data_IF_791028764485
#
_entry.id   IF_791028764485
#
_cell.length_a   1.000
_cell.length_b   1.000
_cell.length_c   1.000
_cell.angle_alpha   90.00
_cell.angle_beta   90.00
_cell.angle_gamma   90.00
#
_symmetry.space_group_name_H-M   'P 1'
#
loop_
_entity.id
_entity.type
_entity.pdbx_description
1 polymer ?
#
# COMPACT_ATOMS: atom_id res chain seq x y z
N UNK A 1 -6.41 23.93 -13.49
CA UNK A 1 -4.94 23.66 -12.83
C UNK A 1 -5.35 21.77 -12.40
N UNK A 2 -3.69 21.39 -13.41
CA UNK A 2 -4.20 19.95 -13.25
C UNK A 2 -3.14 19.34 -12.63
N UNK A 3 -3.96 18.31 -11.74
CA UNK A 3 -2.96 17.65 -10.42
C UNK A 3 -1.65 17.03 -10.68
N UNK A 4 -0.34 18.12 -10.91
CA UNK A 4 0.56 17.09 -10.49
C UNK A 4 1.11 16.38 -9.47
N UNK A 5 0.90 15.44 -9.00
CA UNK A 5 1.41 14.44 -7.81
C UNK A 5 1.45 12.70 -8.19
N UNK A 6 1.80 12.55 -9.48
CA UNK A 6 2.20 11.49 -10.00
C UNK A 6 3.25 11.48 -9.59
N UNK A 7 3.31 10.24 -8.05
CA UNK A 7 4.54 9.40 -7.33
C UNK A 7 4.57 8.87 -8.56
N UNK A 8 6.10 9.24 -9.24
CA UNK A 8 7.00 8.90 -10.99
C UNK A 8 6.46 7.05 -10.81
N UNK A 9 5.79 6.64 -11.20
CA UNK A 9 5.59 5.24 -11.85
C UNK A 9 7.18 4.55 -12.31
N UNK A 10 7.54 4.12 -11.23
CA UNK A 10 9.01 3.31 -11.35
C UNK A 10 8.48 2.56 -13.42
N UNK A 11 9.82 2.40 -13.93
CA UNK A 11 9.49 2.51 -15.01
C UNK A 11 9.38 0.94 -15.83
N UNK A 12 8.45 0.72 -16.23
CA UNK A 12 8.23 -0.59 -16.34
C UNK A 12 6.92 -1.24 -15.76
N UNK A 13 6.57 -0.82 -14.45
CA UNK A 13 5.92 -0.99 -13.26
C UNK A 13 4.74 -0.43 -13.82
N UNK A 14 3.63 -0.87 -13.90
CA UNK A 14 1.62 -0.53 -13.03
C UNK A 14 1.61 -0.22 -11.69
N UNK A 15 0.73 0.84 -11.62
CA UNK A 15 -0.37 0.67 -10.46
C UNK A 15 -1.10 -0.65 -10.14
N UNK A 16 -1.03 -1.72 -9.50
CA UNK A 16 -1.95 -2.20 -9.15
C UNK A 16 -3.18 -2.60 -8.32
N UNK A 17 -3.93 -0.88 -8.46
CA UNK A 17 -4.68 -0.94 -7.74
C UNK A 17 -6.16 -1.43 -8.63
N UNK A 18 -6.10 -1.52 -9.94
CA UNK A 18 -7.00 -1.98 -10.69
C UNK A 18 -7.21 -3.53 -10.56
N UNK A 19 -5.78 -4.55 -10.41
CA UNK A 19 -6.37 -5.75 -9.49
C UNK A 19 -6.64 -6.27 -8.56
N UNK A 20 -6.76 -5.25 -7.78
CA UNK A 20 -7.31 -5.76 -6.32
C UNK A 20 -8.88 -5.89 -6.10
N UNK A 21 -8.66 -7.10 -5.54
CA UNK A 21 -10.40 -7.86 -5.10
C UNK A 21 -10.68 -6.82 -3.96
N UNK A 22 -11.61 -6.03 -4.13
CA UNK A 22 -11.95 -5.16 -3.21
C UNK A 22 -12.85 -5.79 -2.20
N UNK A 23 -13.39 -7.28 -2.80
CA UNK A 23 -14.43 -8.07 -2.28
C UNK A 23 -13.54 -8.95 -0.93
N UNK A 24 -12.66 -8.69 -0.62
CA UNK A 24 -11.82 -9.67 0.18
C UNK A 24 -10.60 -8.76 0.67
N UNK A 25 -10.70 -7.45 0.46
CA UNK A 25 -9.86 -6.33 0.93
C UNK A 25 -10.29 -6.19 2.04
N UNK A 26 -9.65 -6.68 3.58
CA UNK A 26 -9.76 -6.21 5.04
C UNK A 26 -8.60 -5.93 5.96
N UNK A 27 -8.63 -4.98 6.87
CA UNK A 27 -8.29 -4.15 7.27
C UNK A 27 -8.50 -3.99 9.10
N UNK A 28 -7.60 -4.61 9.67
CA UNK A 28 -7.86 -4.83 11.02
C UNK A 28 -7.23 -3.37 11.93
N UNK A 29 -8.24 -3.09 13.09
CA UNK A 29 -7.98 -1.78 13.46
C UNK A 29 -7.67 -0.15 13.17
N UNK A 30 -8.73 -0.49 11.73
CA UNK A 30 -9.11 0.41 11.23
C UNK A 30 -10.50 1.46 11.73
N UNK A 31 -10.18 3.04 11.80
CA UNK A 31 -11.23 3.71 12.45
C UNK A 31 -12.21 3.60 11.12
N UNK A 32 -14.04 3.04 11.66
CA UNK A 32 -14.96 2.92 11.02
C UNK A 32 -15.30 4.13 10.25
N UNK A 33 -14.67 5.26 10.51
CA UNK A 33 -14.94 6.92 9.49
C UNK A 33 -13.65 6.89 8.43
N UNK A 34 -12.79 6.36 8.89
CA UNK A 34 -11.60 6.61 8.09
C UNK A 34 -10.81 4.88 7.46
N UNK A 35 -11.83 4.26 6.55
CA UNK A 35 -11.51 3.27 6.11
C UNK A 35 -9.94 3.08 5.19
N UNK A 36 -9.62 2.03 5.18
CA UNK A 36 -8.97 1.53 3.86
C UNK A 36 -8.88 1.90 2.55
N UNK A 37 -10.31 2.23 1.70
CA UNK A 37 -10.51 2.34 1.10
C UNK A 37 -10.26 4.04 0.46
N UNK A 38 -10.25 4.78 1.63
CA UNK A 38 -9.78 6.61 1.46
C UNK A 38 -8.28 5.93 1.00
N UNK A 39 -7.13 5.17 1.64
CA UNK A 39 -5.72 5.48 1.19
C UNK A 39 -5.18 4.37 0.19
N UNK A 40 -6.61 3.23 -0.31
CA UNK A 40 -6.08 2.45 -1.03
C UNK A 40 -6.39 3.14 -2.45
N UNK A 41 -7.55 3.27 -2.81
CA UNK A 41 -8.56 3.72 -3.61
C UNK A 41 -8.12 4.99 -4.86
N UNK A 42 -7.77 4.70 -5.64
CA UNK A 42 -7.40 5.36 -6.96
C UNK A 42 -8.96 6.35 -6.71
N UNK A 43 -8.59 7.73 -7.07
CA UNK A 43 -9.70 8.99 -6.59
C UNK A 43 -9.37 9.63 -5.15
N UNK A 44 -9.75 8.89 -4.25
CA UNK A 44 -9.90 8.81 -2.74
C UNK A 44 -9.03 9.28 -2.19
N UNK A 45 -7.75 8.75 -2.00
CA UNK A 45 -6.27 8.80 -1.92
C UNK A 45 -5.62 10.25 -2.64
N UNK A 46 -6.23 10.47 -3.39
CA UNK A 46 -5.68 12.00 -3.98
C UNK A 46 -6.15 12.87 -3.18
N UNK A 47 -7.34 12.63 -2.29
CA UNK A 47 -7.64 13.47 -1.60
C UNK A 47 -7.38 13.85 -0.26
N UNK A 48 -6.85 14.94 0.11
CA UNK A 48 -5.66 14.95 1.78
C UNK A 48 -6.65 14.93 2.49
N UNK A 49 -8.22 15.06 2.64
CA UNK A 49 -9.60 15.60 3.33
C UNK A 49 -9.59 13.99 3.88
N UNK A 50 -8.85 12.98 3.02
CA UNK A 50 -9.59 11.09 3.03
C UNK A 50 -8.34 10.30 3.52
N UNK A 51 -8.41 10.41 4.53
CA UNK A 51 -7.03 9.00 5.44
C UNK A 51 -7.36 7.80 5.88
N UNK A 52 -6.45 7.02 5.77
CA UNK A 52 -7.11 5.79 7.19
C UNK A 52 -6.48 5.88 8.06
N UNK A 53 -7.07 5.90 9.70
CA UNK A 53 -6.63 5.92 10.66
C UNK A 53 -7.25 4.97 11.33
N UNK A 54 -5.87 4.38 12.35
CA UNK A 54 -6.11 3.63 13.09
C UNK A 54 -7.60 3.82 14.68
N UNK A 55 -8.03 3.03 15.24
CA UNK A 55 -9.01 3.01 16.07
C UNK A 55 -8.70 3.08 17.46
N UNK A 56 -7.52 1.97 17.65
CA UNK A 56 -7.70 1.77 18.83
C UNK A 56 -5.72 2.29 19.72
N UNK A 57 -5.07 1.76 18.33
CA UNK A 57 -3.28 1.74 18.90
C UNK A 57 -2.83 2.02 17.59
N UNK A 58 -0.90 2.31 17.56
CA UNK A 58 -0.65 2.79 16.35
C UNK A 58 -0.29 1.44 15.16
N UNK A 59 -0.72 -0.06 15.41
CA UNK A 59 -0.50 -0.94 14.85
C UNK A 59 -2.12 -1.01 14.00
N UNK A 60 -1.43 -1.20 12.66
CA UNK A 60 -2.44 -1.91 11.24
C UNK A 60 -2.12 -2.82 10.81
N UNK A 61 -3.33 -3.86 9.93
CA UNK A 61 -3.04 -4.60 9.88
C UNK A 61 -4.02 -5.06 8.19
N UNK A 62 -3.45 -4.36 7.06
CA UNK A 62 -4.28 -4.44 5.77
C UNK A 62 -4.00 -5.68 5.22
N UNK A 63 -4.86 -6.41 4.54
CA UNK A 63 -4.95 -7.42 3.76
C UNK A 63 -5.48 -6.88 2.18
N UNK A 64 -4.55 -7.35 1.52
CA UNK A 64 -4.75 -7.00 0.13
C UNK A 64 -5.22 -8.15 -0.90
N UNK A 65 -6.16 -9.22 -1.06
CA UNK A 65 -5.90 -10.13 -2.21
C UNK A 65 -5.92 -9.61 -3.88
N UNK A 66 -5.66 -9.71 -4.71
CA UNK A 66 -5.59 -9.40 -6.18
C UNK A 66 -6.15 -10.60 -6.68
N UNK A 67 -7.17 -9.78 -8.04
CA UNK A 67 -8.15 -10.79 -8.53
C UNK A 67 -6.77 -11.45 -9.31
N UNK A 68 -5.57 -11.76 -9.55
CA UNK A 68 -4.48 -12.44 -10.03
C UNK A 68 -2.98 -12.39 -9.95
N UNK A 69 -2.53 -13.57 -10.54
CA UNK A 69 -0.96 -13.26 -10.28
C UNK A 69 -0.73 -12.23 -10.53
N UNK A 70 0.47 -11.36 -9.29
CA UNK A 70 1.00 -10.23 -9.66
C UNK A 70 2.74 -10.12 -9.68
N UNK A 71 3.25 -9.78 -9.69
CA UNK A 71 4.96 -9.12 -9.34
C UNK A 71 4.86 -8.28 -8.79
N UNK A 72 4.97 -7.39 -7.37
CA UNK A 72 5.17 -6.56 -6.63
C UNK A 72 6.93 -6.33 -6.64
N UNK A 73 7.03 -5.07 -6.95
CA UNK A 73 8.19 -4.26 -7.52
C UNK A 73 8.40 -3.63 -6.13
N UNK A 74 7.58 -2.62 -5.71
CA UNK A 74 7.45 -1.55 -4.84
C UNK A 74 6.25 -0.98 -4.30
N UNK A 75 6.15 -0.52 -3.70
CA UNK A 75 5.75 0.34 -2.34
C UNK A 75 5.58 1.93 -2.51
N UNK A 76 4.76 2.55 -2.24
CA UNK A 76 4.46 4.05 -1.74
C UNK A 76 3.69 3.89 -0.92
N UNK A 77 3.76 4.55 0.36
CA UNK A 77 2.92 5.09 1.45
C UNK A 77 3.08 6.30 1.71
N UNK A 78 2.21 7.22 1.92
CA UNK A 78 2.14 8.90 2.01
C UNK A 78 1.42 8.84 3.68
N UNK A 79 1.70 9.23 4.19
CA UNK A 79 1.38 10.04 5.80
C UNK A 79 2.10 11.51 6.10
N UNK A 80 1.44 12.03 7.27
CA UNK A 80 1.96 13.02 7.95
C UNK A 80 3.11 12.73 8.36
N UNK A 81 3.94 13.23 8.65
CA UNK A 81 5.42 13.28 9.78
C UNK A 81 5.37 12.79 10.55
N UNK A 82 4.97 12.85 11.73
CA UNK A 82 4.57 12.94 13.05
C UNK A 82 3.81 11.18 13.15
N UNK A 83 2.95 10.83 12.82
CA UNK A 83 1.76 10.19 12.82
C UNK A 83 1.47 9.10 11.79
N UNK A 84 2.12 9.29 10.47
CA UNK A 84 2.71 8.50 9.68
C UNK A 84 3.45 7.22 10.26
N UNK A 85 3.40 5.97 9.12
CA UNK A 85 3.97 4.86 9.22
C UNK A 85 5.44 5.31 9.32
N UNK A 86 6.33 3.76 10.48
CA UNK A 86 7.56 4.33 9.95
C UNK A 86 7.72 2.58 9.75
N UNK A 87 7.85 1.43 10.31
CA UNK A 87 8.00 0.26 9.93
C UNK A 87 6.74 -0.34 9.84
N UNK A 88 7.17 -1.09 8.21
CA UNK A 88 6.04 -1.65 7.75
C UNK A 88 6.84 -3.33 7.15
N UNK A 89 6.32 -3.73 7.78
CA UNK A 89 5.93 -5.28 7.23
C UNK A 89 5.38 -6.04 6.19
N UNK A 90 5.59 -6.57 5.14
CA UNK A 90 5.16 -7.15 4.24
C UNK A 90 5.23 -8.35 4.43
N UNK A 91 3.77 -9.01 4.19
CA UNK A 91 3.97 -10.60 3.65
C UNK A 91 3.02 -10.94 2.21
N UNK A 92 3.51 -11.81 1.77
CA UNK A 92 3.24 -12.56 0.68
C UNK A 92 2.72 -13.47 0.67
N UNK A 93 1.35 -13.37 -0.08
CA UNK A 93 0.13 -14.94 0.11
C UNK A 93 0.16 -15.97 1.41
N UNK A 94 0.14 -14.84 2.13
CA UNK A 94 -0.93 -15.11 3.81
C UNK A 94 -1.90 -14.58 3.97
N UNK A 95 -2.79 -15.46 3.92
CA UNK A 95 -4.17 -15.31 4.56
C UNK A 95 -4.57 -15.23 5.73
N UNK A 96 -5.38 -14.51 6.32
CA UNK A 96 -6.09 -14.47 7.46
C UNK A 96 -4.88 -14.45 8.85
N UNK A 97 -4.32 -13.78 8.63
CA UNK A 97 -2.63 -12.92 9.77
C UNK A 97 -3.92 -11.74 10.37
N UNK A 98 -3.07 -12.11 11.62
CA UNK A 98 -4.50 -11.56 12.70
C UNK A 98 -2.78 -10.60 13.38
N UNK A 99 -3.29 -9.71 14.53
CA UNK A 99 -1.87 -9.55 15.62
C UNK A 99 -1.04 -10.35 16.33
N UNK A 100 -2.25 -11.44 16.76
CA UNK A 100 -1.60 -12.59 17.59
C UNK A 100 -0.82 -13.80 16.73
N UNK A 101 -0.39 -13.46 15.62
CA UNK A 101 0.01 -14.60 14.80
C UNK A 101 1.14 -13.23 14.03
N UNK A 102 0.75 -12.22 13.46
CA UNK A 102 1.73 -11.53 12.46
C UNK A 102 3.64 -12.00 13.01
N UNK A 103 3.20 -11.60 14.33
CA UNK A 103 5.11 -11.84 15.00
C UNK A 103 5.67 -13.09 15.21
N UNK A 104 4.61 -13.91 14.49
CA UNK A 104 5.47 -15.82 14.27
C UNK A 104 5.91 -16.06 13.12
N UNK A 105 5.44 -15.29 12.01
CA UNK A 105 5.83 -15.47 10.99
C UNK A 105 6.99 -14.15 10.38
N UNK A 106 7.83 -15.03 9.70
CA UNK A 106 8.94 -13.95 9.04
C UNK A 106 8.59 -12.77 7.92
N UNK A 107 8.48 -12.01 8.11
CA UNK A 107 8.17 -10.88 6.97
C UNK A 107 8.40 -10.89 5.18
N UNK A 108 7.97 -11.43 4.66
CA UNK A 108 8.60 -11.29 3.35
C UNK A 108 9.60 -10.50 3.07
N UNK A 109 9.27 -9.43 3.12
CA UNK A 109 10.45 -7.48 3.38
C UNK A 109 9.56 -6.99 4.75
N UNK A 110 11.00 -6.38 5.26
CA UNK A 110 10.87 -5.32 6.22
C UNK A 110 11.28 -3.99 6.06
N UNK A 111 10.27 -2.78 5.26
CA UNK A 111 10.87 -1.34 5.25
C UNK A 111 10.58 -0.64 6.20
N UNK A 112 11.86 0.10 6.29
CA UNK A 112 11.57 1.44 7.45
C UNK A 112 11.18 2.80 6.68
N UNK A 113 10.31 3.59 6.73
CA UNK A 113 9.75 4.75 6.16
C UNK A 113 10.53 5.90 6.80
N UNK A 114 11.68 6.47 5.83
CA UNK A 114 11.84 8.04 6.09
C UNK A 114 10.56 8.92 5.86
N UNK A 115 11.14 9.86 6.30
CA UNK A 115 10.67 11.22 5.82
C UNK A 115 10.10 11.44 4.28
N UNK A 116 11.21 10.83 3.80
CA UNK A 116 10.96 11.16 2.24
C UNK A 116 10.39 10.20 1.82
N UNK A 117 10.34 8.97 2.12
CA UNK A 117 9.13 8.18 1.83
C UNK A 117 7.48 8.38 2.27
N UNK A 118 7.21 9.07 3.40
CA UNK A 118 6.04 9.65 3.73
C UNK A 118 5.78 10.50 2.59
N UNK A 119 6.46 11.21 1.94
CA UNK A 119 6.32 12.21 1.43
C UNK A 119 6.06 11.72 -0.29
N UNK A 120 6.26 10.09 -0.09
CA UNK A 120 5.89 9.89 -1.67
C UNK A 120 6.74 9.05 -2.57
N UNK A 121 7.76 9.17 -1.78
CA UNK A 121 9.39 8.43 -2.94
C UNK A 121 8.94 6.95 -2.76
N UNK A 122 9.29 6.45 -3.37
CA UNK A 122 9.01 4.85 -3.48
C UNK A 122 9.84 3.46 -2.81
N UNK A 123 9.07 2.79 -1.99
CA UNK A 123 10.26 1.62 -1.18
C UNK A 123 9.98 0.61 -1.88
N UNK A 124 11.90 0.18 -2.76
CA UNK A 124 12.05 -0.94 -3.63
C UNK A 124 11.93 -1.94 -2.71
N UNK A 125 11.05 -3.18 -3.07
CA UNK A 125 10.98 -3.85 -2.22
C UNK A 125 12.45 -5.10 -2.56
N UNK A 126 12.13 -6.51 -2.08
CA UNK A 126 13.37 -7.48 -2.49
C UNK A 126 12.35 -8.53 -3.73
N UNK A 127 11.92 -8.10 -4.85
CA UNK A 127 11.09 -8.38 -5.92
C UNK A 127 11.50 -10.24 -6.01
N UNK A 128 12.81 -10.79 -6.15
CA UNK A 128 12.88 -12.16 -6.04
C UNK A 128 12.02 -13.01 -4.59
N UNK A 129 11.48 -12.16 -3.68
CA UNK A 129 10.23 -12.93 -2.69
C UNK A 129 8.54 -11.76 -3.80
N UNK A 130 8.54 -11.53 -4.22
CA UNK A 130 7.30 -11.33 -4.54
C UNK A 130 7.02 -11.51 -6.39
N UNK A 131 7.70 -12.64 -7.06
CA UNK A 131 7.24 -12.81 -7.96
C UNK A 131 6.06 -13.35 -8.63
N UNK A 132 5.30 -13.99 -7.40
CA UNK A 132 3.95 -14.44 -7.74
C UNK A 132 3.45 -14.23 -6.55
N UNK A 133 2.56 -13.06 -6.07
CA UNK A 133 2.09 -12.80 -5.32
C UNK A 133 -0.03 -12.67 -5.77
N UNK A 134 -0.46 -13.21 -5.07
CA UNK A 134 -2.16 -13.19 -4.68
C UNK A 134 -2.86 -12.30 -3.77
N UNK A 135 -2.07 -12.48 -2.83
CA UNK A 135 -2.60 -11.28 -1.71
C UNK A 135 -1.25 -10.77 -1.20
N UNK A 136 -1.09 -9.42 -0.56
CA UNK A 136 -0.25 -9.12 0.24
C UNK A 136 -1.01 -8.78 1.77
N UNK A 137 -0.20 -9.06 2.63
CA UNK A 137 -0.53 -8.55 3.66
C UNK A 137 0.59 -7.27 4.56
N UNK A 138 0.35 -6.19 4.72
CA UNK A 138 0.67 -4.61 5.17
C UNK A 138 0.19 -4.85 6.68
N UNK A 139 1.74 -4.99 7.25
CA UNK A 139 1.44 -4.59 8.91
C UNK A 139 1.92 -3.90 9.28
N UNK A 140 1.64 -2.63 9.49
CA UNK A 140 2.60 -1.41 10.29
C UNK A 140 2.86 -1.41 11.83
N UNK A 141 4.03 -1.31 12.11
CA UNK A 141 3.90 -2.01 13.64
C UNK A 141 4.38 -0.33 14.55
N UNK A 142 4.68 0.59 13.95
CA UNK A 142 4.72 1.41 14.34
C UNK A 142 4.80 2.95 13.87
N UNK A 143 4.85 4.45 14.40
CA UNK A 143 4.83 5.37 13.61
C UNK A 143 6.10 6.28 13.71
N UNK A 144 6.05 7.23 12.97
CA UNK A 144 7.08 8.23 12.72
C UNK A 144 7.58 8.47 14.41
N UNK A 145 6.51 9.12 14.89
CA UNK A 145 6.94 9.83 16.58
C UNK A 145 6.49 9.36 18.02
N UNK A 146 6.39 7.93 17.72
CA UNK A 146 5.37 6.67 18.58
C UNK A 146 4.27 7.63 18.91
N UNK A 147 3.39 8.25 18.54
CA UNK A 147 2.34 8.81 18.33
C UNK A 147 0.77 7.15 18.92
N UNK A 148 -0.56 7.86 19.37
CA UNK A 148 -0.49 6.83 19.95
C UNK A 148 -1.93 6.37 18.81
N UNK A 149 -2.36 7.18 17.79
CA UNK A 149 -2.68 6.86 16.12
C UNK A 149 -1.81 7.07 15.07
N UNK A 150 -1.94 5.95 14.30
CA UNK A 150 -1.26 5.52 13.01
C UNK A 150 -2.28 6.28 11.76
N UNK A 151 -1.53 7.48 11.02
CA UNK A 151 -2.62 7.95 10.09
C UNK A 151 -1.96 7.98 8.53
N UNK A 152 -2.40 6.99 7.30
CA UNK A 152 -2.61 6.83 5.88
C UNK A 152 -3.14 7.48 5.00
N UNK A 153 -2.29 8.40 4.55
CA UNK A 153 -3.29 9.21 3.69
C UNK A 153 -3.44 8.26 1.82
N UNK A 154 -2.32 7.56 2.12
CA UNK A 154 -1.96 7.17 0.34
C UNK A 154 -1.10 5.67 0.37
N UNK A 155 -1.88 4.96 -0.10
CA UNK A 155 -0.72 3.63 -0.14
C UNK A 155 -1.26 3.22 -1.76
N UNK A 156 0.09 2.78 -2.55
CA UNK A 156 0.53 2.59 -3.67
C UNK A 156 0.81 1.37 -4.15
N UNK A 157 0.83 0.41 -4.83
CA UNK A 157 1.21 -0.75 -4.79
C UNK A 157 1.88 -1.10 -6.35
N UNK A 158 3.84 -1.00 -6.86
CA UNK A 158 4.20 -0.95 -8.09
C UNK A 158 4.20 -1.92 -8.45
N UNK A 159 3.88 -2.71 -9.87
CA UNK A 159 4.42 -4.32 -10.09
C UNK A 159 4.07 -3.94 -11.30
N UNK A 160 4.09 -5.60 -11.93
CA UNK A 160 3.61 -5.98 -13.08
C UNK A 160 3.18 -7.25 -13.24
N UNK A 161 2.04 -7.69 -14.19
CA UNK A 161 0.92 -8.40 -14.17
C UNK A 161 2.07 -9.99 -14.69
N UNK A 162 1.43 -11.06 -14.27
CA UNK A 162 2.63 -12.23 -15.10
C UNK A 162 1.64 -12.42 -16.08
N UNK A 163 0.34 -12.16 -16.58
CA UNK A 163 -0.45 -12.46 -17.74
C UNK A 163 0.08 -10.92 -18.42
N UNK A 164 0.52 -10.91 -19.54
CA UNK A 164 0.46 -9.80 -20.48
C UNK A 164 -1.08 -9.43 -21.06
N UNK A 165 -1.97 -9.09 -19.95
CA UNK A 165 -2.65 -7.93 -20.27
C UNK A 165 -2.47 -7.10 -20.68
N UNK A 166 -3.08 -6.64 -22.35
CA UNK A 166 -2.18 -5.80 -23.43
C UNK A 166 -2.37 -4.21 -22.88
N UNK A 167 -1.22 -3.75 -22.40
CA UNK A 167 -1.12 -2.30 -21.67
C UNK A 167 -0.99 -1.03 -22.70
N UNK A 168 -1.83 -1.48 -23.75
CA UNK A 168 -1.79 -0.76 -24.81
C UNK A 168 -3.17 -0.15 -24.61
N UNK A 169 -4.01 0.45 -23.70
CA UNK A 169 -5.06 0.76 -23.70
C UNK A 169 -5.12 1.98 -22.38
N UNK A 170 -3.96 2.01 -21.36
CA UNK A 170 -3.74 2.86 -20.25
C UNK A 170 -3.24 3.96 -20.86
N UNK A 171 -3.74 4.71 -21.66
CA UNK A 171 -3.54 6.16 -21.74
C UNK A 171 -2.23 7.16 -22.51
N UNK A 172 -3.03 6.80 -23.99
CA UNK A 172 -2.44 8.15 -24.74
C UNK A 172 -3.51 9.20 -24.26
N UNK A 173 -3.10 9.99 -23.26
CA UNK A 173 -3.37 11.65 -22.97
C UNK A 173 -2.40 11.97 -23.95
N UNK A 174 -2.18 12.02 -25.01
CA UNK A 174 -1.51 13.57 -25.49
C UNK A 174 -2.19 15.06 -24.83
N UNK A 175 -1.35 15.77 -24.55
CA UNK A 175 -1.72 17.19 -23.81
C UNK A 175 -1.43 17.93 -25.16
N UNK A 176 -2.36 18.84 -25.39
CA UNK A 176 -2.90 19.60 -26.84
C UNK A 176 -3.20 21.01 -26.07
#
# INVERSE_FOLDING_TARGET
MSAESASAIPKGQVDLSDFIDWSGVECLNQNSSHSISNALKQGYREDEGLNLESDADEQLLIYIPFNQVIKLHSFVIKGPEEEGPKTVKLFSNKEHMGFSNVSDYPPSDTAILSEDNLKGKPVILKYVKFQNVRSVTIFIEDNQSDSELTRVQKIVLYGTTVETTDMKGLKKIEDH
#
